data_IF_001172472269
#
_entry.id   IF_001172472269
#
_cell.length_a   1.000
_cell.length_b   1.000
_cell.length_c   1.000
_cell.angle_alpha   90.00
_cell.angle_beta   90.00
_cell.angle_gamma   90.00
#
_symmetry.space_group_name_H-M   'P 1'
#
loop_
_entity.id
_entity.type
_entity.pdbx_description
1 polymer ?
#
# COMPACT_ATOMS: atom_id res chain seq x y z
N UNK A 1 57.73 38.81 -8.22
CA UNK A 1 56.64 37.78 -8.82
C UNK A 1 55.71 37.66 -8.32
N UNK A 2 54.32 38.25 -8.17
CA UNK A 2 53.53 37.86 -7.35
C UNK A 2 52.01 37.53 -8.18
N UNK A 3 51.56 36.32 -8.11
CA UNK A 3 50.56 35.60 -8.10
C UNK A 3 49.13 35.71 -7.22
N UNK A 4 48.18 36.19 -7.78
CA UNK A 4 46.92 36.49 -6.74
C UNK A 4 46.31 35.44 -6.98
N UNK A 5 45.24 34.52 -6.22
CA UNK A 5 44.71 33.89 -6.13
C UNK A 5 43.29 34.59 -6.85
N UNK A 6 42.31 33.78 -7.64
CA UNK A 6 41.03 34.37 -8.33
C UNK A 6 40.51 33.80 -6.78
N UNK A 7 39.31 34.56 -5.92
CA UNK A 7 37.88 33.86 -5.25
C UNK A 7 36.92 34.39 -6.32
N UNK A 8 36.56 33.44 -6.41
CA UNK A 8 34.93 33.26 -7.23
C UNK A 8 33.95 33.58 -6.23
N UNK A 9 33.21 34.50 -6.91
CA UNK A 9 32.07 35.25 -6.54
C UNK A 9 30.92 33.91 -6.68
N UNK A 10 30.58 33.52 -5.58
CA UNK A 10 29.25 33.22 -5.89
C UNK A 10 28.22 34.05 -6.18
N UNK A 11 26.93 33.31 -7.02
CA UNK A 11 26.24 34.15 -8.07
C UNK A 11 24.97 34.27 -7.09
N UNK A 12 24.37 35.43 -6.55
CA UNK A 12 23.08 36.53 -6.08
C UNK A 12 22.08 35.32 -6.48
N UNK A 13 21.91 34.76 -7.74
CA UNK A 13 20.38 33.79 -8.00
C UNK A 13 20.30 32.53 -7.53
N UNK A 14 21.26 31.97 -6.86
CA UNK A 14 21.16 30.43 -6.33
C UNK A 14 20.53 30.98 -4.37
N UNK A 15 20.35 32.40 -4.08
CA UNK A 15 19.94 32.67 -2.76
C UNK A 15 18.68 32.50 -3.44
N UNK A 16 17.88 33.48 -4.24
CA UNK A 16 16.83 33.57 -4.43
C UNK A 16 15.56 32.25 -4.54
N UNK A 17 16.44 31.65 -5.58
CA UNK A 17 15.66 29.88 -5.68
C UNK A 17 15.36 29.12 -4.74
N UNK A 18 16.65 29.16 -3.48
CA UNK A 18 16.37 28.74 -2.67
C UNK A 18 14.83 29.15 -1.31
N UNK A 19 15.12 30.60 -1.03
CA UNK A 19 14.33 31.27 -0.80
C UNK A 19 12.36 30.96 -1.28
N UNK A 20 12.44 30.95 -2.59
CA UNK A 20 11.26 30.59 -3.36
C UNK A 20 10.61 29.15 -2.99
N UNK A 21 11.87 28.44 -3.41
CA UNK A 21 11.19 26.75 -2.97
C UNK A 21 10.97 26.49 -1.26
N UNK A 22 11.43 27.33 -0.12
CA UNK A 22 11.37 27.29 1.07
C UNK A 22 9.65 27.80 1.17
N UNK A 23 9.23 29.08 0.78
CA UNK A 23 7.55 29.37 0.86
C UNK A 23 7.01 28.69 -0.17
N UNK A 24 7.55 28.11 -0.89
CA UNK A 24 6.09 27.21 -1.58
C UNK A 24 5.87 25.80 -0.92
N UNK A 25 6.85 25.37 -0.33
CA UNK A 25 6.32 23.93 0.46
C UNK A 25 5.57 24.30 1.63
N UNK A 26 5.97 25.60 2.21
CA UNK A 26 5.08 26.20 3.69
C UNK A 26 3.72 26.62 2.73
N UNK A 27 3.25 26.99 1.72
CA UNK A 27 2.23 27.62 1.42
C UNK A 27 1.66 26.04 0.96
N UNK A 28 2.27 25.10 0.56
CA UNK A 28 1.50 23.96 -0.03
C UNK A 28 1.08 23.12 1.76
N UNK A 29 1.95 23.33 2.53
CA UNK A 29 1.44 22.85 4.08
C UNK A 29 0.52 23.76 4.84
N UNK A 30 0.43 25.17 4.43
CA UNK A 30 -1.26 25.37 5.13
C UNK A 30 -2.06 25.93 4.20
N UNK A 31 -2.35 25.70 2.77
CA UNK A 31 -3.23 25.12 1.92
C UNK A 31 -3.78 23.95 2.25
N UNK A 32 -3.07 22.66 2.67
CA UNK A 32 -3.62 21.70 3.00
C UNK A 32 -4.02 21.48 4.54
N UNK A 33 -3.80 22.38 5.20
CA UNK A 33 -4.28 22.63 6.53
C UNK A 33 -5.85 23.46 6.85
N UNK A 34 -6.52 24.15 5.61
CA UNK A 34 -7.40 24.79 5.49
C UNK A 34 -8.51 24.29 4.65
N UNK A 35 -9.60 23.55 5.33
CA UNK A 35 -10.64 23.20 5.36
C UNK A 35 -10.73 21.80 4.29
N UNK A 36 -10.66 20.80 4.91
CA UNK A 36 -11.53 19.44 4.34
C UNK A 36 -12.72 19.55 5.00
N UNK A 37 -13.77 19.80 5.02
CA UNK A 37 -15.13 19.64 4.43
C UNK A 37 -15.50 18.74 3.44
N UNK A 38 -14.21 18.78 2.66
CA UNK A 38 -14.77 17.59 1.93
C UNK A 38 -15.62 16.43 2.57
N UNK A 39 -16.76 15.95 1.66
CA UNK A 39 -17.61 14.73 2.80
C UNK A 39 -16.65 13.85 3.08
N UNK A 40 -16.71 13.20 4.33
CA UNK A 40 -15.50 11.93 4.70
C UNK A 40 -15.54 11.31 3.78
N UNK A 41 -15.27 11.06 2.74
CA UNK A 41 -15.23 9.86 1.86
C UNK A 41 -14.89 8.78 2.71
N UNK A 42 -13.82 8.73 3.71
CA UNK A 42 -13.88 7.49 4.57
C UNK A 42 -14.30 7.82 5.56
N UNK A 43 -15.57 7.73 5.87
CA UNK A 43 -16.52 8.14 6.68
C UNK A 43 -16.11 6.99 7.86
N UNK A 44 -16.42 5.88 7.59
CA UNK A 44 -16.07 4.80 8.78
C UNK A 44 -14.69 4.83 8.92
N UNK A 45 -13.67 4.87 7.98
CA UNK A 45 -12.38 4.67 8.55
C UNK A 45 -11.54 4.94 7.34
N UNK A 46 -10.34 5.92 7.78
CA UNK A 46 -8.81 5.60 7.10
C UNK A 46 -8.26 4.93 7.71
N UNK A 47 -7.43 3.94 7.42
CA UNK A 47 -6.66 3.56 7.65
C UNK A 47 -5.30 3.35 6.79
N UNK A 48 -4.06 3.01 7.25
CA UNK A 48 -2.94 2.81 6.78
C UNK A 48 -2.58 1.74 6.85
N UNK A 49 -2.01 0.61 5.70
CA UNK A 49 -1.46 -0.63 6.20
C UNK A 49 0.12 -0.73 5.86
N UNK A 50 0.96 -1.92 6.74
CA UNK A 50 2.16 -2.01 6.32
C UNK A 50 2.02 -3.75 6.16
N UNK A 51 2.32 -4.00 5.00
CA UNK A 51 2.60 -5.73 4.79
C UNK A 51 3.95 -5.79 5.53
N UNK A 52 3.47 -6.89 6.49
CA UNK A 52 4.96 -7.15 6.81
C UNK A 52 5.85 -8.41 6.26
N UNK A 53 4.92 -9.48 6.28
CA UNK A 53 5.25 -10.60 5.53
C UNK A 53 4.11 -12.12 4.95
N UNK A 54 4.58 -13.09 4.85
CA UNK A 54 3.60 -13.80 4.10
C UNK A 54 4.39 -15.42 5.12
N UNK A 55 3.12 -16.41 4.90
CA UNK A 55 3.63 -17.72 5.01
C UNK A 55 3.29 -18.78 4.20
N UNK A 56 3.73 -19.38 3.18
CA UNK A 56 3.39 -20.49 2.58
C UNK A 56 3.31 -21.69 2.91
N UNK A 57 2.04 -22.28 2.25
CA UNK A 57 1.66 -23.93 3.24
C UNK A 57 2.19 -24.78 2.03
N UNK A 58 3.17 -25.79 2.32
CA UNK A 58 4.10 -26.90 1.89
C UNK A 58 4.70 -26.23 0.04
N UNK A 59 5.39 -25.43 0.10
CA UNK A 59 6.16 -24.98 -0.64
C UNK A 59 7.06 -25.81 -1.30
N UNK A 60 7.00 -26.10 -2.74
CA UNK A 60 7.99 -26.84 -3.35
C UNK A 60 9.24 -26.13 -3.75
N UNK A 61 9.48 -24.48 -2.87
CA UNK A 61 10.73 -24.06 -3.44
C UNK A 61 10.98 -22.82 -2.41
N UNK A 62 11.91 -22.52 -2.29
CA UNK A 62 11.97 -21.44 -1.45
C UNK A 62 11.58 -19.78 -1.62
N UNK A 63 10.88 -19.27 -0.40
CA UNK A 63 9.66 -17.63 -0.72
C UNK A 63 10.13 -17.06 0.52
N UNK A 64 10.48 -15.80 0.09
CA UNK A 64 10.45 -14.79 0.62
C UNK A 64 9.41 -14.63 1.86
N UNK A 65 9.85 -14.69 2.85
CA UNK A 65 8.70 -14.47 3.76
C UNK A 65 8.33 -13.07 4.64
N UNK A 66 9.82 -12.27 4.22
CA UNK A 66 9.67 -10.97 4.70
C UNK A 66 9.00 -10.04 3.47
N UNK A 67 7.94 -9.65 3.46
CA UNK A 67 7.26 -8.96 2.09
C UNK A 67 6.94 -7.41 2.56
N UNK A 68 7.88 -6.52 2.91
CA UNK A 68 7.77 -5.12 3.53
C UNK A 68 6.91 -4.45 2.17
N UNK A 69 5.32 -3.38 2.53
CA UNK A 69 5.51 -2.63 1.63
C UNK A 69 4.34 -1.48 2.96
N UNK A 70 3.18 -0.91 1.27
CA UNK A 70 2.78 0.19 2.73
C UNK A 70 1.40 0.20 1.63
N UNK A 71 0.40 0.23 2.22
CA UNK A 71 -1.27 0.25 1.72
C UNK A 71 -2.03 1.26 2.63
N UNK A 72 -3.48 1.81 1.99
CA UNK A 72 -4.55 2.83 2.56
C UNK A 72 -5.76 2.61 1.75
N UNK A 73 -6.49 1.93 3.39
CA UNK A 73 -7.72 1.53 3.02
C UNK A 73 -8.82 2.51 3.46
N UNK A 74 -10.12 3.07 2.62
CA UNK A 74 -10.65 3.87 2.74
C UNK A 74 -11.73 3.52 2.71
N UNK A 75 -12.96 3.65 3.78
CA UNK A 75 -13.57 3.23 4.51
C UNK A 75 -14.93 3.87 4.56
N UNK A 76 -16.04 3.57 2.96
CA UNK A 76 -17.03 5.18 3.29
C UNK A 76 -17.89 4.34 4.31
N UNK A 77 -17.95 3.21 4.55
CA UNK A 77 -18.96 2.72 4.95
C UNK A 77 -18.45 1.58 5.73
N UNK A 78 -19.20 1.24 6.90
CA UNK A 78 -18.52 -0.49 7.47
C UNK A 78 -18.60 -1.50 6.67
N UNK A 79 -19.47 -1.90 5.36
CA UNK A 79 -19.62 -2.92 5.06
C UNK A 79 -18.29 -2.85 3.16
N UNK A 80 -18.10 -1.79 2.63
CA UNK A 80 -17.43 -1.52 1.51
C UNK A 80 -16.07 -0.60 2.44
N UNK A 81 -15.16 -1.22 1.35
CA UNK A 81 -13.69 -0.29 2.21
C UNK A 81 -13.15 -0.17 0.28
N UNK A 82 -12.30 0.85 -0.33
CA UNK A 82 -11.21 0.56 -1.28
C UNK A 82 -9.73 0.43 -0.61
N UNK A 83 -9.17 0.00 -1.34
CA UNK A 83 -7.34 -0.16 -0.89
C UNK A 83 -6.33 -0.39 -2.49
N UNK A 84 -5.56 0.47 -1.54
CA UNK A 84 -4.63 0.79 -2.49
C UNK A 84 -2.77 0.35 -2.26
N UNK A 85 -2.18 0.35 -3.02
CA UNK A 85 -1.19 -0.43 -1.90
C UNK A 85 0.13 -0.91 -2.93
N UNK A 86 1.79 -0.80 -2.54
CA UNK A 86 2.33 -1.82 -2.65
C UNK A 86 3.49 -2.52 -1.98
N UNK A 87 4.28 -3.33 -2.25
CA UNK A 87 5.09 -3.85 -1.61
C UNK A 87 5.97 -5.04 -2.56
N UNK A 88 6.91 -4.90 -1.77
CA UNK A 88 7.82 -6.32 -2.24
C UNK A 88 7.40 -7.62 -2.06
N UNK A 89 6.74 -8.38 -3.35
CA UNK A 89 6.34 -9.87 -2.84
C UNK A 89 7.69 -11.22 -2.93
N UNK A 90 7.14 -12.14 -2.34
CA UNK A 90 7.57 -13.27 -2.12
C UNK A 90 8.85 -14.20 -2.84
N UNK A 91 8.53 -13.34 -4.26
CA UNK A 91 9.68 -13.64 -5.52
C UNK A 91 10.71 -12.54 -5.73
N UNK A 92 10.30 -11.62 -4.79
CA UNK A 92 11.48 -10.57 -4.71
C UNK A 92 10.73 -9.21 -5.59
N UNK A 93 9.86 -9.44 -6.17
CA UNK A 93 9.73 -8.83 -6.96
C UNK A 93 8.82 -7.36 -6.48
N UNK A 94 8.74 -6.09 -7.08
CA UNK A 94 7.74 -4.83 -6.52
C UNK A 94 6.46 -5.25 -6.99
N UNK A 95 5.30 -5.09 -6.21
CA UNK A 95 3.84 -5.39 -7.02
C UNK A 95 2.95 -4.83 -6.30
N UNK A 96 2.04 -3.82 -6.85
CA UNK A 96 1.24 -2.50 -6.48
C UNK A 96 -0.11 -3.61 -6.74
N UNK A 97 -1.31 -3.04 -6.04
CA UNK A 97 -2.11 -3.15 -5.84
C UNK A 97 -3.41 -2.22 -5.67
N UNK A 98 -4.78 -2.70 -6.02
CA UNK A 98 -6.06 -1.71 -6.35
C UNK A 98 -6.94 -2.74 -6.42
N UNK A 99 -8.27 -2.16 -5.35
CA UNK A 99 -9.48 -2.73 -5.26
C UNK A 99 -10.30 -2.64 -4.30
N UNK A 100 -11.39 -3.09 -4.08
CA UNK A 100 -12.20 -2.83 -2.80
C UNK A 100 -12.00 -4.09 -1.33
N UNK A 101 -12.67 -3.60 -0.53
CA UNK A 101 -12.56 -4.79 0.67
C UNK A 101 -14.26 -4.81 1.27
N UNK A 102 -15.25 -5.90 1.13
CA UNK A 102 -16.21 -6.36 1.46
C UNK A 102 -15.92 -6.95 2.85
N UNK A 103 -16.74 -6.14 4.21
CA UNK A 103 -17.06 -7.02 5.10
C UNK A 103 -18.43 -6.88 5.67
N UNK A 104 -19.33 -7.63 5.54
CA UNK A 104 -20.63 -7.87 5.59
C UNK A 104 -20.63 -7.44 7.55
N UNK A 105 -21.94 -6.58 7.67
CA UNK A 105 -22.44 -6.99 9.12
C UNK A 105 -22.39 -8.32 10.09
N UNK A 106 -23.04 -9.47 9.36
CA UNK A 106 -23.39 -10.41 9.73
C UNK A 106 -21.75 -11.29 9.96
N UNK A 107 -21.09 -10.94 8.85
CA UNK A 107 -19.31 -11.73 9.28
C UNK A 107 -18.48 -10.54 10.58
N UNK A 108 -19.25 -10.22 11.90
CA UNK A 108 -18.78 -9.20 12.29
C UNK A 108 -18.94 -9.97 13.82
N UNK A 109 -17.82 -9.72 14.77
CA UNK A 109 -17.68 -10.54 15.86
C UNK A 109 -16.65 -10.14 17.18
N UNK A 110 -17.11 -8.72 17.98
CA UNK A 110 -16.14 -8.07 18.48
C UNK A 110 -15.14 -7.39 17.81
N UNK A 111 -13.73 -7.82 17.78
CA UNK A 111 -12.70 -7.19 17.70
C UNK A 111 -12.56 -7.99 15.86
N UNK A 112 -13.53 -9.13 15.53
CA UNK A 112 -12.88 -9.80 14.62
C UNK A 112 -13.47 -9.33 13.49
N UNK A 113 -13.32 -9.32 11.93
CA UNK A 113 -14.32 -9.27 11.09
C UNK A 113 -14.17 -10.42 10.12
N UNK A 114 -14.72 -11.07 9.75
CA UNK A 114 -14.38 -11.67 8.37
C UNK A 114 -14.68 -10.75 6.57
N UNK A 115 -13.88 -10.58 6.02
CA UNK A 115 -13.90 -10.34 4.75
C UNK A 115 -13.67 -10.91 3.37
N UNK A 116 -13.95 -9.97 2.54
CA UNK A 116 -13.21 -10.67 1.05
C UNK A 116 -12.45 -9.06 0.63
N UNK A 117 -10.93 -9.75 -0.27
CA UNK A 117 -10.63 -8.53 -1.11
C UNK A 117 -10.94 -8.89 -2.76
N UNK A 118 -10.91 -8.05 -3.53
CA UNK A 118 -11.19 -8.35 -5.14
C UNK A 118 -11.00 -6.91 -6.01
N UNK A 119 -10.14 -7.16 -6.93
CA UNK A 119 -9.04 -6.02 -7.07
C UNK A 119 -8.05 -6.70 -8.50
N UNK A 120 -7.30 -6.26 -8.71
CA UNK A 120 -6.19 -6.25 -9.23
C UNK A 120 -4.75 -6.01 -8.86
N UNK A 121 -4.22 -6.76 -9.17
CA UNK A 121 -2.51 -6.78 -8.72
C UNK A 121 -1.35 -7.07 -9.63
N UNK A 122 -0.14 -6.77 -9.30
CA UNK A 122 1.12 -6.62 -10.59
C UNK A 122 2.17 -7.68 -9.72
N UNK A 123 3.21 -8.35 -10.63
CA UNK A 123 3.96 -8.55 -10.04
C UNK A 123 4.28 -10.26 -10.34
N UNK A 124 3.19 -11.10 -10.75
CA UNK A 124 3.03 -12.31 -10.56
C UNK A 124 2.82 -12.27 -12.15
N UNK A 125 3.60 -13.62 -12.89
CA UNK A 125 2.97 -13.71 -13.44
C UNK A 125 1.42 -14.74 -13.89
N UNK A 126 0.61 -14.14 -14.74
CA UNK A 126 -0.93 -14.66 -14.96
C UNK A 126 -0.95 -15.80 -16.01
N UNK A 127 -0.12 -15.97 -16.61
CA UNK A 127 0.13 -16.75 -18.06
C UNK A 127 -0.81 -15.84 -19.17
N UNK A 128 -1.59 -16.67 -19.89
CA UNK A 128 -2.43 -16.21 -20.80
C UNK A 128 -3.62 -15.27 -20.21
N UNK A 129 -3.78 -15.40 -18.97
CA UNK A 129 -4.71 -14.76 -18.69
C UNK A 129 -4.17 -13.12 -18.18
N UNK A 130 -3.07 -13.23 -18.18
CA UNK A 130 -2.56 -11.93 -17.84
C UNK A 130 -2.40 -10.24 -18.53
N UNK A 131 -2.43 -9.12 -18.17
CA UNK A 131 -2.34 -7.97 -18.75
C UNK A 131 -1.48 -7.13 -18.66
N UNK A 132 -0.72 -6.50 -19.87
CA UNK A 132 0.37 -6.20 -20.08
C UNK A 132 0.96 -6.76 -21.03
N UNK A 133 2.46 -6.03 -21.61
CA UNK A 133 3.01 -6.87 -22.56
C UNK A 133 3.62 -7.84 -22.05
N UNK A 134 4.11 -8.15 -20.75
CA UNK A 134 4.60 -9.72 -20.18
C UNK A 134 3.85 -10.19 -19.07
N UNK A 135 2.09 -10.10 -19.18
CA UNK A 135 1.42 -10.55 -18.83
C UNK A 135 1.63 -10.29 -16.68
N UNK A 136 2.09 -9.67 -16.55
CA UNK A 136 2.18 -9.73 -15.06
C UNK A 136 0.73 -9.00 -13.37
N UNK A 137 0.16 -8.69 -14.78
CA UNK A 137 -0.92 -7.71 -14.12
C UNK A 137 -1.89 -9.07 -14.00
N UNK A 138 -2.92 -9.40 -12.72
CA UNK A 138 -3.72 -10.10 -13.30
C UNK A 138 -4.86 -9.96 -11.68
N UNK A 139 -5.87 -10.55 -11.85
CA UNK A 139 -7.12 -10.35 -10.94
C UNK A 139 -6.53 -11.00 -9.63
N UNK A 140 -6.90 -9.91 -8.44
CA UNK A 140 -7.06 -11.01 -6.89
C UNK A 140 -8.53 -10.87 -6.49
N UNK A 141 -8.11 -11.81 -5.44
CA UNK A 141 -10.01 -12.42 -4.97
C UNK A 141 -9.25 -13.38 -4.25
N UNK A 142 -9.49 -12.49 -2.40
CA UNK A 142 -8.36 -13.30 -1.31
C UNK A 142 -9.90 -12.92 -0.45
N UNK A 143 -10.16 -14.27 0.36
CA UNK A 143 -10.96 -14.27 1.86
C UNK A 143 -9.54 -13.23 2.69
N UNK A 144 -10.27 -12.17 3.87
CA UNK A 144 -9.38 -12.07 5.11
C UNK A 144 -9.96 -11.83 6.46
N UNK A 145 -9.37 -12.20 7.66
CA UNK A 145 -9.82 -12.03 8.70
C UNK A 145 -8.83 -10.88 9.49
N UNK A 146 -10.25 -9.66 9.58
CA UNK A 146 -9.38 -8.69 9.79
C UNK A 146 -9.77 -8.78 11.69
N UNK A 147 -8.65 -8.30 12.57
CA UNK A 147 -8.66 -8.14 13.58
C UNK A 147 -8.36 -6.62 14.15
N UNK A 148 -9.46 -6.02 15.12
CA UNK A 148 -8.97 -4.49 15.03
C UNK A 148 -9.35 -4.08 16.72
N UNK A 149 -8.31 -3.60 17.25
CA UNK A 149 -9.16 -2.98 18.49
C UNK A 149 -8.56 -1.16 18.58
N UNK A 150 -9.29 -0.58 18.64
CA UNK A 150 -9.18 1.08 18.86
C UNK A 150 -8.75 1.37 17.45
N UNK A 151 -7.18 1.99 17.24
CA UNK A 151 -6.80 2.45 16.48
C UNK A 151 -6.22 1.39 15.75
N UNK A 152 -5.30 -0.04 16.24
CA UNK A 152 -4.75 -0.81 15.45
C UNK A 152 -5.25 -2.18 14.64
N UNK A 153 -5.13 -2.68 14.04
CA UNK A 153 -5.60 -4.07 13.87
C UNK A 153 -4.46 -4.49 13.22
N UNK A 154 -4.84 -5.72 12.53
CA UNK A 154 -4.07 -7.03 11.83
C UNK A 154 -5.16 -7.56 10.60
N UNK A 155 -4.47 -7.86 9.34
CA UNK A 155 -5.53 -8.64 8.15
C UNK A 155 -3.82 -9.94 8.35
N UNK A 156 -5.23 -10.97 8.20
CA UNK A 156 -5.09 -12.01 7.71
C UNK A 156 -5.12 -12.47 6.13
N UNK A 157 -4.61 -12.28 4.86
CA UNK A 157 -5.27 -12.52 3.89
C UNK A 157 -4.69 -14.25 3.67
N UNK A 158 -6.01 -14.85 3.03
CA UNK A 158 -5.70 -16.28 2.44
C UNK A 158 -5.78 -15.83 1.15
N UNK A 159 -4.47 -16.04 0.47
CA UNK A 159 -4.17 -16.03 -0.91
C UNK A 159 -4.38 -17.32 -1.61
N UNK A 160 -5.31 -17.70 -2.63
CA UNK A 160 -5.37 -18.98 -3.30
C UNK A 160 -3.69 -18.96 -4.26
N UNK A 161 -3.49 -20.18 -4.43
CA UNK A 161 -2.17 -20.71 -5.21
C UNK A 161 -2.32 -19.80 -6.64
N UNK A 162 -1.13 -19.53 -7.11
CA UNK A 162 -0.66 -19.08 -8.39
C UNK A 162 0.14 -19.64 -9.06
N UNK A 163 -0.62 -20.90 -9.98
CA UNK A 163 0.31 -21.78 -10.50
C UNK A 163 1.50 -21.30 -11.20
N UNK A 164 1.39 -20.70 -12.44
CA UNK A 164 2.19 -20.12 -13.13
C UNK A 164 3.17 -19.04 -12.47
N UNK A 165 3.53 -19.32 -11.36
CA UNK A 165 4.38 -18.99 -10.80
C UNK A 165 5.01 -19.65 -10.00
N UNK A 166 4.56 -20.96 -9.69
CA UNK A 166 4.15 -21.92 -8.38
C UNK A 166 4.26 -21.72 -6.66
N UNK A 167 2.93 -20.27 -6.76
CA UNK A 167 3.17 -19.54 -5.94
C UNK A 167 2.14 -21.00 -5.16
N UNK A 168 2.08 -21.47 -3.76
CA UNK A 168 1.37 -22.45 -3.26
C UNK A 168 0.07 -21.28 -2.57
N UNK A 169 -0.28 -21.87 -1.83
CA UNK A 169 -1.37 -21.35 -0.81
C UNK A 169 -0.78 -20.73 0.38
N UNK A 170 -1.04 -19.81 0.55
CA UNK A 170 -0.06 -18.48 1.15
C UNK A 170 -0.98 -17.61 1.91
N UNK A 171 -0.56 -16.91 3.38
CA UNK A 171 -1.59 -16.45 4.48
C UNK A 171 -0.25 -15.47 4.40
N UNK A 172 -0.89 -14.17 4.40
CA UNK A 172 -0.11 -12.70 4.16
C UNK A 172 -0.37 -12.10 5.52
N UNK A 173 0.25 -11.27 6.03
CA UNK A 173 -0.20 -10.45 7.31
C UNK A 173 0.39 -9.22 7.03
N UNK A 174 -0.46 -8.18 7.77
CA UNK A 174 -0.79 -6.79 7.42
C UNK A 174 -0.65 -6.40 8.31
N UNK A 175 -0.25 -5.20 9.21
CA UNK A 175 -0.78 -4.21 10.31
C UNK A 175 -1.45 -3.41 9.40
N UNK A 176 -1.92 -2.52 10.75
CA UNK A 176 -2.90 -1.49 10.35
C UNK A 176 -3.48 -0.66 11.21
N UNK A 177 -2.95 0.96 11.32
CA UNK A 177 -3.33 2.02 11.99
C UNK A 177 -4.45 2.65 11.51
N UNK A 178 -5.36 2.91 12.19
CA UNK A 178 -6.37 4.24 11.49
C UNK A 178 -6.24 5.57 12.27
N UNK A 179 -7.13 6.28 11.70
CA UNK A 179 -6.32 8.01 11.68
C UNK A 179 -8.14 8.34 12.14
#
# INVERSE_FOLDING_TARGET
MRCWQVRGQKSPQRKIARAVAITALTAFALVAATSARAANWCGAGLWVDAMVGSYHIHPDKDFEQFNPGLGIECWPSDTWGLTAGGFRNSLRRPSWYGGALWAPEFLHWGYVRLAAMGGIISGYNYGNWGLGHNHTIGPVAAPIVMVAYKRVGVNFIVIPPIPSDDLPFTIGFQLRVKF
#
